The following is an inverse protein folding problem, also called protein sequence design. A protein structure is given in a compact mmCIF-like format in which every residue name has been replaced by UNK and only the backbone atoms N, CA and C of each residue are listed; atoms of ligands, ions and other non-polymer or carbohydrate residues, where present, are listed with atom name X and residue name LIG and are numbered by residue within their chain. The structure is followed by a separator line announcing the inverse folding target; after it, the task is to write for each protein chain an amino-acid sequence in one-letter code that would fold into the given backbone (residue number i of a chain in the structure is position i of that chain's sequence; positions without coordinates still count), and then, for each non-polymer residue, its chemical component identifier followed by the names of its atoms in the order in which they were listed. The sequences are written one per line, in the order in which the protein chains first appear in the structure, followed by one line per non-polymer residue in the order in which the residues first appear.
data_IF_150205031102
#
_entry.id   IF_150205031102
#
_cell.length_a   1.000
_cell.length_b   1.000
_cell.length_c   1.000
_cell.angle_alpha   90.00
_cell.angle_beta   90.00
_cell.angle_gamma   90.00
#
_symmetry.space_group_name_H-M   'P 1'
#
loop_
_entity.id
_entity.type
_entity.pdbx_description
1 polymer ?
#
# COMPACT_ATOMS: atom_id res chain seq x y z
N UNK A 1 -10.34 1.11 47.55
CA UNK A 1 -9.51 0.51 46.40
C UNK A 1 -10.47 -0.57 45.34
N UNK A 2 -11.22 -0.23 44.93
CA UNK A 2 -12.42 -0.86 43.51
C UNK A 2 -11.10 -1.04 42.75
N UNK A 3 -11.24 -2.50 42.17
CA UNK A 3 -10.78 -2.56 40.61
C UNK A 3 -11.74 -2.19 39.76
N UNK A 4 -12.32 -0.60 39.21
CA UNK A 4 -12.67 -0.74 38.37
C UNK A 4 -12.83 -1.65 37.24
N UNK A 5 -13.41 -2.70 36.74
CA UNK A 5 -12.86 -2.94 35.62
C UNK A 5 -13.63 -2.67 34.62
N UNK A 6 -12.60 -1.62 34.03
CA UNK A 6 -13.17 -1.11 32.57
C UNK A 6 -13.86 -2.19 31.43
N UNK A 7 -15.03 -1.85 31.30
CA UNK A 7 -15.55 -2.72 30.52
C UNK A 7 -15.16 -2.47 29.13
N UNK A 8 -13.97 -3.50 28.36
CA UNK A 8 -13.83 -3.26 27.66
C UNK A 8 -14.50 -3.23 26.68
N UNK A 9 -14.75 -2.54 25.75
CA UNK A 9 -15.53 -2.39 24.67
C UNK A 9 -14.83 -3.23 23.54
N UNK A 10 -15.68 -4.59 23.76
CA UNK A 10 -15.51 -5.82 22.84
C UNK A 10 -15.20 -5.47 21.79
N UNK A 11 -14.16 -5.97 20.69
CA UNK A 11 -14.11 -5.93 19.64
C UNK A 11 -14.68 -6.32 18.75
N UNK A 12 -15.56 -6.71 19.46
CA UNK A 12 -17.28 -7.40 18.77
C UNK A 12 -18.19 -6.27 18.76
N UNK A 13 -18.29 -5.34 19.98
CA UNK A 13 -19.45 -4.44 20.19
C UNK A 13 -18.83 -3.28 19.45
N UNK A 14 -17.02 -3.30 19.10
CA UNK A 14 -16.85 -2.25 17.89
C UNK A 14 -16.91 -2.19 16.61
N UNK A 15 -16.76 -3.65 16.35
CA UNK A 15 -17.06 -3.74 15.04
C UNK A 15 -19.02 -4.22 14.98
N UNK A 16 -19.53 -4.37 15.86
CA UNK A 16 -20.89 -4.03 15.62
C UNK A 16 -21.20 -2.74 15.40
N UNK A 17 -20.70 -1.94 15.76
CA UNK A 17 -21.66 -0.52 16.17
C UNK A 17 -20.92 0.06 14.64
N UNK A 18 -19.66 -0.20 13.83
CA UNK A 18 -19.39 0.93 12.76
C UNK A 18 -19.34 0.08 11.96
N UNK A 19 -18.66 -1.18 11.77
CA UNK A 19 -18.79 -2.48 10.66
C UNK A 19 -20.28 -2.27 10.35
N UNK A 20 -21.29 -2.52 10.63
CA UNK A 20 -22.55 -2.65 10.45
C UNK A 20 -23.19 -1.77 9.37
N UNK A 21 -23.10 -0.04 10.45
CA UNK A 21 -23.38 0.94 9.20
C UNK A 21 -23.27 1.24 8.47
N UNK A 22 -21.67 0.86 7.99
CA UNK A 22 -20.59 1.72 7.25
C UNK A 22 -20.51 0.03 5.86
N UNK A 23 -20.82 -0.92 5.89
CA UNK A 23 -21.32 -1.86 5.11
C UNK A 23 -22.94 -1.58 4.70
N UNK A 24 -23.28 -0.98 5.92
CA UNK A 24 -24.92 -0.72 5.01
C UNK A 24 -25.13 0.39 4.65
N UNK A 25 -24.10 1.79 4.90
CA UNK A 25 -23.93 2.99 3.78
C UNK A 25 -23.15 2.52 2.43
N UNK A 26 -22.11 1.82 2.43
CA UNK A 26 -21.81 1.29 1.30
C UNK A 26 -22.75 0.09 0.28
N UNK A 27 -23.44 -0.92 1.54
CA UNK A 27 -24.39 -1.68 -0.01
C UNK A 27 -25.63 -0.47 -0.29
N UNK A 28 -26.27 0.77 0.24
CA UNK A 28 -27.21 1.47 0.24
C UNK A 28 -26.72 2.21 -1.48
N UNK A 29 -25.07 2.77 -1.30
CA UNK A 29 -24.44 3.38 -2.29
C UNK A 29 -24.25 2.31 -3.67
N UNK A 30 -24.11 1.49 -3.11
CA UNK A 30 -23.62 0.49 -4.30
C UNK A 30 -25.25 0.28 -4.86
N UNK A 31 -26.41 0.09 -4.34
CA UNK A 31 -27.59 -0.03 -4.85
C UNK A 31 -27.94 1.41 -5.27
N UNK A 32 -27.40 2.39 -5.06
CA UNK A 32 -28.14 3.34 -5.13
C UNK A 32 -27.33 4.52 -6.56
N UNK A 33 -26.18 3.52 -7.24
CA UNK A 33 -25.60 3.95 -8.34
C UNK A 33 -26.92 3.26 -9.38
N UNK A 34 -27.58 4.28 -10.14
CA UNK A 34 -27.80 5.45 -11.33
C UNK A 34 -27.68 6.68 -10.60
N UNK A 35 -26.45 7.57 -10.35
CA UNK A 35 -25.85 8.42 -11.39
C UNK A 35 -24.71 8.57 -11.54
N UNK A 36 -24.68 8.04 -12.71
CA UNK A 36 -23.36 8.75 -13.64
C UNK A 36 -23.55 10.47 -13.81
N UNK A 37 -25.21 10.97 -13.29
CA UNK A 37 -25.14 12.35 -13.50
C UNK A 37 -24.38 13.22 -12.38
N UNK A 38 -24.29 12.89 -11.36
CA UNK A 38 -24.23 13.68 -10.45
C UNK A 38 -22.45 13.68 -10.11
N UNK A 39 -21.62 12.62 -10.43
CA UNK A 39 -20.53 12.69 -10.57
C UNK A 39 -19.96 12.97 -11.92
N UNK A 40 -20.91 13.47 -12.75
CA UNK A 40 -20.36 13.84 -14.24
C UNK A 40 -20.78 15.49 -13.94
N UNK A 41 -21.63 15.25 -13.09
CA UNK A 41 -21.54 17.28 -12.74
C UNK A 41 -20.47 17.79 -12.03
N UNK A 42 -19.38 17.07 -11.39
CA UNK A 42 -18.83 17.03 -10.49
C UNK A 42 -17.09 16.83 -11.35
N UNK A 43 -17.32 16.12 -12.66
CA UNK A 43 -16.48 16.29 -13.54
C UNK A 43 -15.51 14.48 -12.80
N UNK A 44 -16.52 13.45 -12.37
CA UNK A 44 -16.04 12.42 -11.30
C UNK A 44 -16.97 11.69 -12.47
N UNK A 45 -16.90 11.71 -13.38
CA UNK A 45 -18.01 10.98 -14.25
C UNK A 45 -16.35 10.11 -15.06
N UNK A 46 -15.75 10.22 -15.43
CA UNK A 46 -14.60 9.33 -15.95
C UNK A 46 -14.44 7.94 -15.59
N UNK A 47 -16.01 7.17 -15.20
CA UNK A 47 -14.98 5.65 -14.92
C UNK A 47 -13.83 4.72 -15.25
N UNK A 48 -12.66 5.49 -14.77
CA UNK A 48 -11.34 4.61 -15.09
C UNK A 48 -11.34 3.23 -14.77
N UNK A 49 -12.20 2.48 -14.53
CA UNK A 49 -12.70 0.96 -14.51
C UNK A 49 -12.57 -0.06 -15.79
N UNK A 50 -12.06 1.03 -16.89
CA UNK A 50 -11.74 0.69 -18.25
C UNK A 50 -10.45 -0.05 -17.88
N UNK A 51 -9.18 0.33 -17.06
CA UNK A 51 -8.48 -0.47 -16.73
C UNK A 51 -7.85 -1.66 -15.89
N UNK A 52 -9.16 -2.20 -14.92
CA UNK A 52 -9.40 -3.46 -14.65
C UNK A 52 -8.29 -3.95 -14.16
N UNK A 53 -7.28 -3.38 -13.25
CA UNK A 53 -5.69 -3.33 -13.50
C UNK A 53 -4.60 -4.24 -14.39
N UNK A 54 -5.18 -3.63 -15.71
CA UNK A 54 -3.95 -3.88 -16.95
C UNK A 54 -3.68 -5.95 -16.93
N UNK A 55 -2.29 -5.81 -16.82
CA UNK A 55 -1.61 -7.43 -16.47
C UNK A 55 -2.50 -8.29 -15.29
N UNK A 56 -2.74 -7.54 -14.71
CA UNK A 56 -3.56 -8.86 -13.54
C UNK A 56 -4.76 -9.24 -14.43
N UNK A 57 -5.78 -8.27 -15.26
CA UNK A 57 -7.05 -8.64 -16.20
C UNK A 57 -6.68 -10.04 -17.31
N UNK A 58 -5.64 -9.45 -17.93
CA UNK A 58 -4.78 -10.64 -19.07
C UNK A 58 -4.40 -11.58 -18.72
N UNK A 59 -4.06 -11.66 -17.22
CA UNK A 59 -3.17 -12.94 -16.58
C UNK A 59 -4.85 -13.78 -16.11
N UNK A 60 -5.90 -13.01 -15.45
CA UNK A 60 -6.77 -13.87 -14.96
C UNK A 60 -7.86 -14.39 -16.35
N UNK A 61 -7.54 -13.81 -17.36
CA UNK A 61 -8.67 -14.05 -18.49
C UNK A 61 -7.21 -15.46 -19.12
N UNK A 62 -6.04 -15.14 -18.93
CA UNK A 62 -5.55 -16.32 -19.37
C UNK A 62 -5.99 -17.35 -18.77
N UNK A 63 -5.79 -17.65 -17.21
CA UNK A 63 -6.51 -18.55 -16.24
C UNK A 63 -7.84 -18.81 -16.53
N UNK A 64 -8.89 -18.33 -16.93
CA UNK A 64 -10.31 -18.21 -17.11
C UNK A 64 -10.42 -19.12 -18.57
N UNK A 65 -9.03 -19.03 -19.60
CA UNK A 65 -9.42 -19.66 -20.71
C UNK A 65 -8.40 -21.52 -20.41
N UNK A 66 -8.12 -20.90 -19.59
CA UNK A 66 -6.92 -22.99 -19.22
C UNK A 66 -5.74 -22.65 -19.92
N UNK A 67 -5.02 -21.60 -19.99
CA UNK A 67 -3.95 -21.58 -20.47
C UNK A 67 -2.99 -21.34 -19.13
N UNK A 68 -3.50 -21.22 -18.55
CA UNK A 68 -2.85 -21.10 -16.87
C UNK A 68 -2.52 -19.48 -17.12
N UNK A 69 -1.30 -19.81 -16.13
CA UNK A 69 -0.77 -18.11 -15.60
C UNK A 69 0.54 -17.61 -16.46
N UNK A 70 -0.31 -17.27 -18.31
CA UNK A 70 0.53 -16.65 -19.03
C UNK A 70 0.00 -15.29 -19.25
N UNK A 71 0.80 -15.11 -20.21
CA UNK A 71 0.61 -13.77 -21.48
C UNK A 71 -0.17 -12.39 -20.87
N UNK A 72 0.78 -11.73 -19.89
CA UNK A 72 0.49 -10.82 -19.06
C UNK A 72 0.01 -9.53 -20.08
N UNK A 73 0.25 -9.43 -21.32
CA UNK A 73 0.13 -8.57 -22.07
C UNK A 73 -1.50 -8.42 -23.17
N UNK A 74 -1.65 -9.48 -22.85
CA UNK A 74 -2.90 -10.12 -23.65
C UNK A 74 -2.76 -10.43 -25.18
N UNK A 75 -1.37 -10.86 -25.13
CA UNK A 75 -1.09 -11.29 -26.44
C UNK A 75 -0.13 -12.71 -26.05
N UNK A 76 0.08 -13.45 -26.87
CA UNK A 76 0.78 -15.15 -26.73
C UNK A 76 2.38 -14.43 -26.32
N UNK A 77 2.85 -14.66 -24.95
CA UNK A 77 3.79 -14.67 -24.41
C UNK A 77 4.35 -15.29 -23.98
N UNK A 78 3.25 -16.54 -23.66
CA UNK A 78 4.14 -17.80 -22.86
C UNK A 78 4.15 -17.55 -20.95
N UNK A 79 4.22 -18.73 -20.22
CA UNK A 79 4.31 -18.08 -18.97
C UNK A 79 5.02 -17.09 -18.43
N UNK A 80 4.46 -16.97 -17.34
CA UNK A 80 5.03 -15.62 -16.69
C UNK A 80 5.04 -15.78 -14.90
N UNK A 81 5.76 -14.57 -14.58
CA UNK A 81 5.57 -14.49 -13.25
C UNK A 81 5.79 -12.56 -13.20
N UNK A 82 5.32 -12.18 -14.16
CA UNK A 82 4.57 -10.56 -14.19
C UNK A 82 4.33 -9.85 -13.04
N UNK A 83 3.11 -10.37 -12.68
CA UNK A 83 2.71 -10.18 -11.43
C UNK A 83 2.42 -11.12 -10.43
N UNK A 84 1.77 -10.57 -9.22
CA UNK A 84 2.06 -11.88 -8.02
C UNK A 84 0.54 -12.55 -8.29
N UNK A 85 0.28 -13.89 -8.02
CA UNK A 85 -0.64 -14.62 -8.67
C UNK A 85 -1.76 -14.35 -7.85
N UNK A 86 -1.94 -13.57 -6.19
CA UNK A 86 -3.43 -13.98 -5.73
C UNK A 86 -4.61 -12.82 -6.45
N UNK A 87 -3.59 -11.61 -6.98
CA UNK A 87 -5.04 -11.07 -7.64
C UNK A 87 -5.73 -11.39 -9.15
N UNK A 88 -5.02 -11.79 -9.88
CA UNK A 88 -5.23 -12.51 -11.17
C UNK A 88 -6.09 -14.04 -10.61
N UNK A 89 -5.72 -14.72 -9.73
CA UNK A 89 -6.74 -16.26 -9.24
C UNK A 89 -7.83 -15.64 -8.84
N UNK A 90 -8.12 -14.53 -8.02
CA UNK A 90 -9.51 -13.92 -7.34
C UNK A 90 -10.47 -13.41 -8.82
N UNK A 91 -9.52 -12.63 -9.78
CA UNK A 91 -10.49 -12.10 -10.79
C UNK A 91 -11.16 -13.20 -12.02
N UNK A 92 -10.03 -14.48 -11.99
CA UNK A 92 -10.23 -15.85 -12.83
C UNK A 92 -11.29 -16.39 -12.22
N UNK A 93 -11.53 -16.59 -11.11
CA UNK A 93 -12.58 -16.85 -9.95
C UNK A 93 -14.00 -16.42 -10.28
N UNK A 94 -13.72 -15.17 -10.03
CA UNK A 94 -15.39 -14.32 -10.56
C UNK A 94 -16.07 -14.33 -12.07
N UNK A 95 -14.54 -14.26 -13.04
CA UNK A 95 -15.03 -14.98 -14.64
C UNK A 95 -15.42 -15.97 -14.59
N UNK A 96 -14.83 -17.38 -14.12
CA UNK A 96 -15.04 -18.53 -13.94
C UNK A 96 -16.64 -18.82 -13.32
N UNK A 97 -16.80 -18.63 -11.68
CA UNK A 97 -18.20 -18.32 -11.26
C UNK A 97 -19.45 -17.50 -12.22
N UNK A 98 -18.86 -16.85 -13.10
CA UNK A 98 -20.07 -15.93 -13.70
C UNK A 98 -20.29 -16.14 -15.45
N UNK A 99 -19.31 -17.29 -15.36
CA UNK A 99 -19.02 -17.65 -17.18
C UNK A 99 -18.58 -16.46 -17.82
N UNK A 100 -17.89 -15.73 -17.29
CA UNK A 100 -16.80 -15.00 -18.23
C UNK A 100 -17.51 -13.68 -18.28
N UNK A 101 -19.05 -13.29 -17.94
CA UNK A 101 -19.42 -11.83 -17.51
C UNK A 101 -18.73 -11.14 -16.51
N UNK A 102 -18.08 -10.36 -17.33
CA UNK A 102 -17.41 -9.01 -16.89
C UNK A 102 -18.03 -8.26 -15.90
N UNK A 103 -19.78 -8.53 -15.99
CA UNK A 103 -20.22 -7.37 -14.73
C UNK A 103 -20.15 -7.78 -13.52
N UNK A 104 -19.88 -8.86 -13.00
CA UNK A 104 -19.16 -9.60 -11.98
C UNK A 104 -18.07 -8.92 -11.43
N UNK A 105 -16.87 -8.85 -12.24
CA UNK A 105 -15.62 -8.67 -12.28
C UNK A 105 -15.81 -7.37 -11.92
N UNK A 106 -16.69 -6.28 -12.62
CA UNK A 106 -16.87 -4.68 -11.79
C UNK A 106 -16.99 -4.66 -10.59
N UNK A 107 -18.27 -5.61 -10.63
CA UNK A 107 -18.87 -5.34 -9.51
C UNK A 107 -18.02 -5.97 -8.08
N UNK A 108 -17.28 -6.63 -8.48
CA UNK A 108 -16.29 -7.25 -7.10
C UNK A 108 -15.16 -6.38 -7.13
N UNK A 109 -14.77 -5.71 -8.37
CA UNK A 109 -13.61 -4.57 -7.86
C UNK A 109 -14.58 -2.89 -7.31
N UNK A 110 -15.62 -3.00 -7.27
CA UNK A 110 -16.34 -2.01 -6.87
C UNK A 110 -16.38 -1.93 -5.57
N UNK A 111 -16.86 -3.47 -4.59
CA UNK A 111 -16.57 -3.95 -4.02
C UNK A 111 -15.43 -3.27 -3.12
N UNK A 112 -13.94 -3.52 -3.78
CA UNK A 112 -12.88 -3.74 -3.39
C UNK A 112 -12.60 -2.04 -2.85
N UNK A 113 -13.33 -1.17 -4.07
CA UNK A 113 -12.82 -0.03 -4.02
C UNK A 113 -13.26 0.80 -2.23
N UNK A 114 -14.91 0.59 -2.62
CA UNK A 114 -15.24 0.87 -1.24
C UNK A 114 -14.73 0.39 0.47
N UNK A 115 -14.25 -0.93 0.19
CA UNK A 115 -13.43 -1.45 1.27
C UNK A 115 -12.79 -0.84 1.43
N UNK A 116 -11.78 -0.03 0.23
CA UNK A 116 -10.40 0.26 0.60
C UNK A 116 -10.49 1.87 1.22
N UNK A 117 -11.96 2.35 0.76
CA UNK A 117 -12.54 4.01 1.33
C UNK A 117 -12.47 3.46 2.62
N UNK A 118 -13.13 2.39 3.11
CA UNK A 118 -13.43 2.08 4.73
C UNK A 118 -12.16 1.97 5.07
N UNK A 119 -11.12 1.45 5.04
CA UNK A 119 -10.35 1.06 5.47
C UNK A 119 -9.20 2.83 5.63
N UNK A 120 -9.50 3.37 4.99
CA UNK A 120 -9.13 4.89 5.20
C UNK A 120 -9.43 5.29 6.03
N UNK A 121 -11.07 5.32 6.09
CA UNK A 121 -11.64 6.38 7.23
C UNK A 121 -11.53 5.30 8.49
N UNK A 122 -11.70 4.19 8.87
CA UNK A 122 -11.94 3.26 9.83
C UNK A 122 -10.53 3.48 10.80
N UNK A 123 -9.67 3.15 10.49
CA UNK A 123 -8.22 3.60 11.86
C UNK A 123 -8.31 5.02 12.18
N UNK A 124 -8.46 5.84 11.69
CA UNK A 124 -8.12 7.14 12.30
C UNK A 124 -9.29 7.53 13.69
N UNK A 125 -10.72 6.74 12.73
CA UNK A 125 -12.08 7.11 13.93
C UNK A 125 -11.94 5.76 15.44
N UNK A 126 -11.32 4.53 14.88
CA UNK A 126 -10.95 3.43 15.49
C UNK A 126 -10.14 4.57 16.87
N UNK A 127 -8.97 5.19 16.50
CA UNK A 127 -8.36 5.79 17.51
C UNK A 127 -8.75 6.44 17.99
N UNK A 128 -9.69 7.72 17.49
CA UNK A 128 -10.26 8.87 18.01
C UNK A 128 -12.04 8.09 19.19
N UNK A 129 -11.76 6.61 18.88
CA UNK A 129 -12.79 5.77 19.79
C UNK A 129 -12.48 4.76 21.25
N UNK A 130 -11.21 4.70 20.95
CA UNK A 130 -10.60 3.40 21.86
C UNK A 130 -9.98 4.83 22.62
N UNK A 131 -9.41 5.62 21.77
CA UNK A 131 -8.26 6.49 23.04
C UNK A 131 -9.31 7.66 23.69
N UNK A 132 -10.54 7.65 24.20
CA UNK A 132 -11.66 8.17 23.92
C UNK A 132 -12.23 7.61 25.27
N UNK A 133 -12.19 6.44 25.89
CA UNK A 133 -12.39 6.28 27.62
C UNK A 133 -12.79 7.35 28.23
N UNK A 134 -12.07 8.15 27.97
CA UNK A 134 -12.32 9.77 29.02
C UNK A 134 -12.70 10.68 27.93
N UNK A 135 -14.43 11.24 27.63
CA UNK A 135 -15.00 12.46 27.23
C UNK A 135 -14.42 13.16 25.88
N UNK A 136 -13.01 13.02 25.57
CA UNK A 136 -12.62 14.12 24.68
C UNK A 136 -13.12 13.79 23.11
N UNK A 137 -14.53 14.20 22.64
CA UNK A 137 -15.18 13.85 21.49
C UNK A 137 -14.62 14.15 20.05
N UNK A 138 -13.68 15.65 20.65
CA UNK A 138 -12.36 16.04 19.39
C UNK A 138 -11.38 14.83 18.75
N UNK A 139 -11.15 14.37 19.66
CA UNK A 139 -10.61 13.04 18.88
C UNK A 139 -10.87 12.41 18.21
N UNK A 140 -12.76 12.05 17.88
CA UNK A 140 -12.96 11.38 17.07
C UNK A 140 -13.77 11.74 15.73
N UNK A 141 -13.90 13.50 16.38
CA UNK A 141 -14.19 13.86 15.29
C UNK A 141 -12.84 14.82 14.39
N UNK A 142 -11.87 14.88 15.19
CA UNK A 142 -10.65 14.95 14.54
C UNK A 142 -10.07 13.75 13.10
N UNK A 143 -10.41 12.17 13.72
CA UNK A 143 -10.67 11.30 13.41
C UNK A 143 -10.74 11.23 11.77
N UNK A 144 -12.45 11.59 11.61
CA UNK A 144 -13.39 11.78 11.24
C UNK A 144 -12.70 12.66 10.00
N UNK A 145 -12.70 13.99 10.07
CA UNK A 145 -12.01 15.13 9.70
C UNK A 145 -10.59 14.58 8.61
N UNK A 146 -9.49 13.95 9.42
CA UNK A 146 -8.38 13.64 8.87
C UNK A 146 -8.55 12.08 7.75
N UNK A 147 -9.38 11.66 8.18
CA UNK A 147 -9.92 10.67 7.21
C UNK A 147 -10.52 11.01 5.87
N UNK A 148 -11.75 11.96 6.02
CA UNK A 148 -12.06 12.48 5.09
C UNK A 148 -10.99 13.60 3.85
N UNK A 149 -10.59 14.14 4.46
CA UNK A 149 -9.48 14.73 3.88
C UNK A 149 -8.38 13.57 3.02
N UNK A 150 -8.49 12.39 3.76
CA UNK A 150 -7.17 11.23 3.14
C UNK A 150 -7.69 10.51 1.90
N UNK A 151 -9.24 10.73 2.12
CA UNK A 151 -9.83 10.20 1.23
C UNK A 151 -10.43 11.01 -0.38
N UNK A 152 -10.53 12.23 0.06
CA UNK A 152 -10.55 13.43 -0.50
C UNK A 152 -9.16 13.46 -1.43
N UNK A 153 -8.24 14.15 -0.92
CA UNK A 153 -7.09 13.75 -1.42
C UNK A 153 -6.64 13.04 -2.48
N UNK A 154 -6.72 11.69 -2.41
CA UNK A 154 -6.44 10.20 -3.12
C UNK A 154 -7.72 9.63 -3.55
N UNK A 155 -8.94 10.51 -3.88
CA UNK A 155 -10.12 9.99 -4.97
C UNK A 155 -9.87 9.26 -5.74
N UNK A 156 -9.13 10.23 -6.79
CA UNK A 156 -8.60 9.03 -7.95
C UNK A 156 -8.44 7.68 -7.66
N UNK A 157 -7.48 7.51 -6.85
CA UNK A 157 -6.79 6.24 -6.73
C UNK A 157 -7.60 5.08 -5.75
N UNK A 158 -8.44 6.05 -5.05
CA UNK A 158 -9.47 4.67 -4.45
C UNK A 158 -10.68 4.81 -5.05
N UNK A 159 -11.40 5.76 -5.76
CA UNK A 159 -12.26 5.76 -6.35
C UNK A 159 -12.63 5.50 -8.17
N UNK A 160 -11.39 5.96 -8.43
CA UNK A 160 -11.84 5.77 -10.10
C UNK A 160 -10.67 4.62 -10.78
N UNK A 161 -9.75 4.49 -10.41
CA UNK A 161 -8.44 4.02 -10.75
C UNK A 161 -8.28 2.18 -9.94
N UNK A 162 -8.31 1.03 -10.61
CA UNK A 162 -8.30 -0.34 -10.24
C UNK A 162 -7.11 -0.98 -10.64
N UNK A 163 -6.24 -1.13 -9.48
CA UNK A 163 -4.62 -1.66 -8.97
C UNK A 163 -4.82 -2.07 -8.13
N UNK A 164 -3.62 -2.51 -7.71
CA UNK A 164 -3.07 -4.01 -6.86
C UNK A 164 -3.19 -3.05 -5.39
N UNK A 165 -2.69 -1.67 -5.65
CA UNK A 165 -2.61 -0.54 -4.78
C UNK A 165 -3.86 -0.50 -3.60
N UNK A 166 -5.18 -0.80 -4.32
CA UNK A 166 -6.30 -1.44 -3.07
C UNK A 166 -5.94 -2.61 -2.46
N UNK A 167 -5.40 -3.24 -3.25
CA UNK A 167 -5.34 -4.86 -2.18
C UNK A 167 -4.08 -4.63 -1.24
N UNK A 168 -2.78 -3.58 -1.44
CA UNK A 168 -1.86 -3.12 -0.83
C UNK A 168 -2.00 -2.66 0.42
N UNK A 169 -3.33 -1.06 0.50
CA UNK A 169 -4.62 -0.35 1.31
C UNK A 169 -4.63 -1.39 2.20
N UNK A 170 -5.95 -2.59 1.77
CA UNK A 170 -6.26 -3.22 2.83
C UNK A 170 -5.32 -4.02 3.79
N UNK A 171 -4.65 -4.41 2.38
CA UNK A 171 -3.19 -5.63 3.78
C UNK A 171 -2.41 -4.65 4.79
N UNK A 172 -2.20 -3.32 3.96
CA UNK A 172 -1.28 -2.37 5.01
C UNK A 172 -1.90 -2.57 6.49
N UNK A 173 -3.29 -1.79 6.22
CA UNK A 173 -4.38 -1.83 7.06
C UNK A 173 -4.39 -2.75 8.40
N UNK A 174 -4.88 -3.90 7.92
CA UNK A 174 -5.17 -5.20 8.33
C UNK A 174 -3.30 -5.53 9.30
N UNK A 175 -2.50 -5.40 8.43
CA UNK A 175 -1.13 -5.65 9.35
C UNK A 175 -1.11 -4.46 10.14
N UNK A 176 -1.57 -3.74 10.00
CA UNK A 176 -0.94 -2.29 11.38
C UNK A 176 -2.08 -3.30 12.29
N UNK A 177 -3.21 -2.88 12.15
CA UNK A 177 -4.52 -3.47 12.93
C UNK A 177 -4.28 -4.77 13.84
N UNK A 178 -3.69 -5.71 13.17
CA UNK A 178 -2.76 -6.95 13.68
C UNK A 178 -2.03 -6.71 14.35
N UNK A 179 -0.83 -5.95 14.52
CA UNK A 179 0.31 -5.59 15.18
C UNK A 179 0.05 -5.08 16.39
N UNK A 180 -1.22 -4.15 16.29
CA UNK A 180 -1.53 -2.78 17.71
C UNK A 180 -2.40 -4.09 18.02
N UNK A 181 -3.27 -4.96 17.52
CA UNK A 181 -3.50 -6.04 18.78
C UNK A 181 -3.23 -6.35 19.55
N UNK A 182 -2.31 -7.20 18.55
CA UNK A 182 -1.26 -8.30 19.29
C UNK A 182 -0.53 -7.96 19.78
N UNK A 183 0.08 -6.43 20.17
CA UNK A 183 0.91 -5.66 21.37
C UNK A 183 -0.17 -5.68 22.76
N UNK A 184 -0.96 -5.76 22.52
CA UNK A 184 -1.97 -5.16 23.73
C UNK A 184 -2.30 -6.91 24.52
N UNK A 185 -2.46 -7.50 23.73
CA UNK A 185 -2.89 -9.17 24.18
C UNK A 185 -1.58 -10.20 25.12
N UNK A 186 -0.35 -9.75 24.96
CA UNK A 186 0.57 -10.77 24.71
C UNK A 186 0.85 -12.35 24.46
N UNK A 187 -0.06 -12.23 22.71
CA UNK A 187 -0.60 -13.53 22.83
C UNK A 187 0.51 -14.34 21.77
N UNK A 188 1.67 -13.31 21.41
CA UNK A 188 2.50 -12.99 19.97
C UNK A 188 3.38 -13.89 19.85
N UNK A 189 3.10 -15.19 20.49
CA UNK A 189 3.63 -16.65 20.15
C UNK A 189 2.78 -17.14 19.39
N UNK A 190 1.36 -17.60 20.10
CA UNK A 190 0.39 -18.52 19.46
C UNK A 190 -0.29 -18.04 18.38
N UNK A 191 -0.01 -17.32 17.51
CA UNK A 191 -0.48 -16.83 16.15
C UNK A 191 0.81 -16.79 15.37
N UNK A 192 2.47 -17.11 15.69
CA UNK A 192 3.63 -16.70 15.00
C UNK A 192 3.33 -16.70 13.29
N UNK A 193 2.84 -18.53 13.21
CA UNK A 193 2.83 -19.27 12.40
C UNK A 193 1.68 -18.65 11.57
N UNK A 194 0.80 -18.05 11.73
CA UNK A 194 -0.53 -17.59 11.36
C UNK A 194 0.10 -15.90 10.73
N UNK A 195 0.87 -15.25 11.54
CA UNK A 195 1.16 -13.57 11.22
C UNK A 195 1.91 -14.24 9.76
N UNK A 196 3.27 -15.15 9.87
CA UNK A 196 3.53 -15.59 8.98
C UNK A 196 3.32 -15.72 7.62
N UNK A 197 2.17 -17.27 7.86
CA UNK A 197 1.64 -17.46 6.55
C UNK A 197 1.04 -16.03 5.92
N UNK A 198 -0.05 -15.02 6.75
CA UNK A 198 -0.19 -14.22 6.42
C UNK A 198 0.42 -12.59 5.58
N UNK A 199 1.96 -12.52 6.03
CA UNK A 199 2.45 -12.14 5.45
C UNK A 199 3.12 -12.28 3.84
N UNK A 200 3.34 -13.79 3.88
CA UNK A 200 2.99 -14.37 2.51
C UNK A 200 2.83 -14.63 1.64
N UNK A 201 1.08 -14.73 2.28
CA UNK A 201 -0.11 -14.39 1.49
C UNK A 201 -0.18 -12.92 0.93
N UNK A 202 0.27 -11.99 1.89
CA UNK A 202 0.44 -10.47 1.62
C UNK A 202 1.33 -10.52 0.35
N UNK A 203 2.40 -11.21 0.71
CA UNK A 203 3.50 -10.69 -0.30
C UNK A 203 2.82 -11.36 -2.08
N UNK A 204 2.37 -12.32 -1.93
CA UNK A 204 1.62 -12.70 -2.99
C UNK A 204 0.60 -12.23 -4.07
N UNK A 205 -0.19 -11.17 -2.89
CA UNK A 205 -0.83 -10.25 -3.86
C UNK A 205 -0.20 -8.84 -3.95
N UNK A 206 0.88 -8.35 -2.76
CA UNK A 206 1.56 -6.61 -2.77
C UNK A 206 2.99 -7.49 -2.44
N UNK A 207 4.04 -7.43 -3.51
CA UNK A 207 5.32 -8.18 -3.15
C UNK A 207 5.97 -7.56 -1.84
N UNK A 208 5.99 -6.08 -1.77
CA UNK A 208 6.41 -5.22 -1.17
C UNK A 208 5.63 -5.57 0.76
N UNK A 209 4.39 -4.87 0.36
CA UNK A 209 3.57 -5.08 1.60
C UNK A 209 4.31 -6.41 2.54
N UNK A 210 4.07 -7.53 1.50
CA UNK A 210 4.02 -8.64 2.42
C UNK A 210 5.85 -9.09 2.90
N UNK A 211 6.49 -8.76 2.34
CA UNK A 211 7.84 -8.19 2.66
C UNK A 211 8.22 -7.68 4.02
N UNK A 212 7.81 -6.33 3.67
CA UNK A 212 7.30 -5.14 4.99
C UNK A 212 6.88 -6.04 5.81
N UNK A 213 6.02 -7.02 5.38
CA UNK A 213 5.38 -7.27 6.50
C UNK A 213 6.21 -8.03 7.52
N UNK A 214 6.66 -9.21 7.21
CA UNK A 214 7.55 -10.16 7.46
C UNK A 214 8.61 -9.38 8.30
N UNK A 215 9.53 -8.35 7.92
CA UNK A 215 10.81 -7.77 8.40
C UNK A 215 9.96 -7.48 9.36
N UNK A 216 9.05 -6.49 9.61
CA UNK A 216 7.95 -5.75 10.99
C UNK A 216 7.51 -7.08 11.90
N UNK A 217 7.27 -7.76 11.75
CA UNK A 217 7.48 -8.88 12.28
C UNK A 217 8.25 -9.80 12.90
N UNK A 218 9.43 -10.09 12.63
CA UNK A 218 10.59 -10.63 13.15
C UNK A 218 11.26 -9.50 13.68
N UNK A 219 11.24 -8.12 13.23
CA UNK A 219 11.72 -7.19 14.05
C UNK A 219 10.86 -7.23 15.68
N UNK A 220 9.76 -7.09 15.99
CA UNK A 220 8.88 -7.11 16.75
C UNK A 220 9.14 -8.54 17.53
N UNK A 221 9.47 -9.53 17.17
CA UNK A 221 9.77 -10.68 17.80
C UNK A 221 11.22 -11.05 18.50
N UNK A 222 10.79 -11.55 20.10
CA UNK A 222 11.60 -11.67 20.99
C UNK A 222 12.05 -12.95 20.91
N UNK A 223 11.54 -13.92 20.54
CA UNK A 223 11.98 -15.14 20.82
C UNK A 223 12.63 -16.15 19.42
N UNK A 224 13.34 -16.68 19.50
CA UNK A 224 13.59 -17.53 18.05
C UNK A 224 12.51 -18.72 18.49
N UNK A 225 11.98 -19.04 18.57
CA UNK A 225 10.70 -20.14 18.25
C UNK A 225 9.73 -19.38 16.93
N UNK A 226 9.21 -17.74 17.73
CA UNK A 226 8.15 -17.00 17.23
C UNK A 226 8.74 -16.56 15.63
N UNK A 227 10.00 -16.60 15.51
CA UNK A 227 10.67 -15.73 15.05
C UNK A 227 10.41 -17.26 13.76
N UNK A 228 11.10 -18.19 14.13
CA UNK A 228 10.91 -19.40 13.42
C UNK A 228 9.94 -19.85 12.83
N UNK A 229 8.79 -19.59 13.53
CA UNK A 229 7.25 -19.81 13.19
C UNK A 229 6.68 -19.14 12.08
N UNK A 230 7.19 -17.54 12.29
CA UNK A 230 7.18 -16.57 11.29
C UNK A 230 7.36 -16.50 10.20
N UNK A 231 9.09 -16.61 10.12
CA UNK A 231 9.72 -17.32 8.61
C UNK A 231 9.00 -18.94 7.86
N UNK A 232 8.91 -19.97 8.52
CA UNK A 232 7.96 -21.13 8.22
C UNK A 232 6.85 -20.94 7.66
N UNK A 233 5.44 -20.09 8.27
CA UNK A 233 4.80 -19.94 7.43
C UNK A 233 4.81 -18.70 6.48
N UNK A 234 5.47 -18.12 6.18
CA UNK A 234 6.27 -17.35 5.32
C UNK A 234 6.50 -18.31 4.37
N UNK A 235 7.38 -18.89 4.40
CA UNK A 235 8.03 -19.67 3.33
C UNK A 235 6.70 -20.73 2.48
N UNK A 236 5.76 -20.92 3.74
CA UNK A 236 4.38 -22.37 2.99
C UNK A 236 4.03 -21.26 2.11
N UNK A 237 3.45 -19.91 2.65
CA UNK A 237 2.38 -19.70 1.66
C UNK A 237 3.29 -19.32 0.40
N UNK A 238 4.57 -18.67 0.19
CA UNK A 238 5.39 -18.00 -0.96
C UNK A 238 5.79 -19.21 -2.01
N UNK A 239 6.64 -19.98 -1.35
CA UNK A 239 7.25 -21.31 -1.76
C UNK A 239 6.41 -21.99 -3.09
N UNK A 240 5.70 -22.25 -2.57
CA UNK A 240 4.36 -23.18 -4.02
C UNK A 240 4.57 -22.21 -5.45
N UNK A 241 4.41 -20.96 -5.52
CA UNK A 241 4.72 -19.70 -6.11
C UNK A 241 6.24 -19.87 -6.63
N UNK A 242 7.09 -19.82 -5.70
CA UNK A 242 8.64 -19.63 -5.95
C UNK A 242 8.77 -21.01 -7.18
N UNK A 243 8.27 -22.01 -6.57
CA UNK A 243 8.56 -23.33 -7.28
C UNK A 243 8.30 -23.86 -8.48
N UNK A 244 6.68 -23.11 -8.91
CA UNK A 244 5.98 -22.72 -10.19
C UNK A 244 6.79 -22.20 -11.22
N UNK A 245 7.04 -21.20 -10.54
CA UNK A 245 8.06 -19.70 -11.32
C UNK A 245 9.50 -20.79 -11.85
N UNK A 246 10.01 -21.16 -10.82
CA UNK A 246 11.52 -21.96 -11.34
C UNK A 246 10.81 -23.37 -12.25
N UNK A 247 10.25 -23.82 -12.37
CA UNK A 247 9.64 -24.83 -13.54
C UNK A 247 9.14 -24.00 -14.32
N UNK A 248 8.59 -23.32 -14.68
CA UNK A 248 7.79 -22.83 -16.01
C UNK A 248 8.70 -21.66 -16.49
N UNK A 249 9.56 -21.04 -15.81
CA UNK A 249 10.58 -20.13 -16.42
C UNK A 249 11.78 -20.36 -16.35
N UNK A 250 12.60 -21.33 -15.95
CA UNK A 250 13.63 -22.09 -16.21
C UNK A 250 14.83 -21.67 -14.99
N UNK A 251 13.99 -20.50 -14.35
CA UNK A 251 15.09 -19.38 -13.04
C UNK A 251 13.80 -18.82 -12.30
N UNK A 252 14.62 -19.13 -10.90
CA UNK A 252 14.14 -18.84 -9.47
C UNK A 252 13.85 -16.94 -10.02
N UNK A 253 12.36 -16.91 -9.41
CA UNK A 253 11.79 -15.37 -9.66
C UNK A 253 10.77 -15.65 -8.06
N UNK A 254 11.62 -14.81 -6.85
CA UNK A 254 10.96 -15.15 -5.83
C UNK A 254 9.48 -14.82 -5.64
N UNK A 255 9.06 -14.22 -5.88
CA UNK A 255 7.22 -13.41 -6.43
C UNK A 255 7.01 -13.41 -7.49
N UNK A 256 7.54 -11.98 -7.95
CA UNK A 256 7.53 -10.91 -8.90
C UNK A 256 8.98 -11.28 -10.06
N UNK A 257 8.67 -10.83 -11.34
CA UNK A 257 10.41 -10.93 -11.75
C UNK A 257 10.29 -9.82 -12.60
N UNK A 258 9.61 -8.78 -12.35
CA UNK A 258 9.89 -7.21 -13.12
C UNK A 258 10.76 -6.12 -12.37
N UNK A 259 10.69 -6.61 -11.39
CA UNK A 259 12.01 -4.94 -10.79
C UNK A 259 13.26 -4.90 -11.05
N UNK A 260 13.94 -5.60 -12.31
CA UNK A 260 14.75 -5.59 -12.82
C UNK A 260 14.39 -4.70 -13.52
N UNK A 261 13.61 -5.36 -14.20
CA UNK A 261 13.06 -4.16 -15.59
C UNK A 261 12.68 -2.41 -15.17
N UNK A 262 11.91 -2.47 -13.44
CA UNK A 262 11.26 -1.63 -12.94
C UNK A 262 12.56 -0.31 -13.27
N UNK A 263 13.73 -0.72 -12.30
CA UNK A 263 14.56 -0.30 -12.49
C UNK A 263 15.45 0.03 -13.31
N UNK A 264 15.40 -0.92 -13.96
CA UNK A 264 16.31 -0.25 -15.69
C UNK A 264 15.51 1.00 -16.30
N UNK A 265 13.80 1.10 -15.86
CA UNK A 265 13.01 2.06 -17.04
C UNK A 265 13.48 3.48 -16.01
N UNK A 266 13.84 3.16 -14.82
CA UNK A 266 13.59 4.55 -13.79
C UNK A 266 15.38 4.69 -13.78
N UNK A 267 16.09 4.21 -14.49
CA UNK A 267 17.63 4.32 -13.90
C UNK A 267 17.97 4.82 -15.74
N UNK A 268 17.29 4.28 -16.49
CA UNK A 268 17.90 4.18 -18.43
C UNK A 268 17.26 4.90 -19.00
N UNK A 269 16.01 4.69 -18.83
CA UNK A 269 15.15 5.15 -19.89
C UNK A 269 14.30 6.63 -19.70
N UNK A 270 14.42 6.92 -18.35
CA UNK A 270 14.00 7.93 -17.84
C UNK A 270 14.83 8.71 -17.20
N UNK A 271 14.45 10.42 -17.61
CA UNK A 271 14.89 11.37 -17.41
C UNK A 271 15.67 11.85 -16.11
N UNK A 272 14.90 11.76 -15.36
CA UNK A 272 14.98 11.96 -13.73
C UNK A 272 14.85 11.11 -12.92
N UNK A 273 14.63 9.94 -13.16
CA UNK A 273 14.07 8.52 -12.34
C UNK A 273 12.92 8.70 -11.67
N UNK A 274 11.98 8.65 -12.21
CA UNK A 274 10.36 9.08 -12.11
C UNK A 274 9.42 8.54 -13.20
N UNK A 275 9.40 7.23 -13.70
CA UNK A 275 8.93 7.03 -14.78
C UNK A 275 7.43 8.06 -15.41
N UNK A 276 7.53 8.91 -16.63
CA UNK A 276 6.16 9.75 -17.15
C UNK A 276 5.70 8.35 -18.22
N UNK A 277 4.85 9.43 -18.99
CA UNK A 277 4.33 8.51 -20.02
C UNK A 277 5.08 8.22 -21.07
N UNK A 278 5.97 9.45 -21.08
CA UNK A 278 7.24 8.67 -22.11
C UNK A 278 7.99 7.41 -22.08
N UNK A 279 8.46 7.48 -20.73
CA UNK A 279 8.81 6.16 -20.03
C UNK A 279 7.67 4.61 -20.10
N UNK A 280 6.30 5.11 -20.09
CA UNK A 280 5.62 4.17 -20.06
C UNK A 280 5.06 4.05 -21.57
N UNK A 281 5.39 4.55 -22.34
CA UNK A 281 5.17 4.24 -23.83
C UNK A 281 5.88 3.41 -24.14
N UNK A 282 7.29 2.99 -23.36
CA UNK A 282 8.32 2.11 -24.18
C UNK A 282 8.04 0.77 -23.04
N UNK A 283 7.01 0.88 -22.58
CA UNK A 283 6.64 -0.58 -21.44
C UNK A 283 6.70 -2.10 -22.63
N UNK A 284 6.49 -2.91 -22.23
CA UNK A 284 6.06 -4.72 -22.99
C UNK A 284 4.95 -4.48 -23.30
N UNK A 285 3.85 -4.05 -22.49
CA UNK A 285 2.85 -3.81 -22.57
C UNK A 285 1.83 -3.31 -24.57
N UNK A 286 3.12 -3.02 -24.75
CA UNK A 286 3.13 -1.86 -26.35
C UNK A 286 3.37 -2.85 -26.65
N UNK A 287 2.60 -3.00 -27.97
CA UNK A 287 3.58 -4.56 -29.11
C UNK A 287 4.42 -3.97 -29.82
N UNK A 288 3.91 -2.66 -30.16
CA UNK A 288 5.02 -1.87 -30.97
C UNK A 288 6.12 -0.88 -30.49
N UNK A 289 6.33 -0.94 -29.19
CA UNK A 289 7.68 -0.39 -28.57
C UNK A 289 8.69 -1.43 -28.91
N UNK A 290 10.04 -0.87 -28.71
CA UNK A 290 11.14 -1.88 -28.53
C UNK A 290 11.05 -2.58 -27.52
N UNK A 291 10.79 -2.57 -26.92
CA UNK A 291 10.64 -3.59 -25.57
C UNK A 291 9.64 -4.43 -25.50
N UNK A 292 8.35 -4.48 -25.90
CA UNK A 292 7.48 -5.62 -26.80
C UNK A 292 8.28 -6.53 -27.31
N UNK A 293 8.25 -6.04 -29.13
CA UNK A 293 9.40 -6.70 -29.34
C UNK A 293 10.11 -7.35 -28.95
N UNK A 294 10.83 -6.53 -28.18
CA UNK A 294 12.32 -7.54 -27.57
C UNK A 294 11.45 -8.52 -26.92
N UNK A 295 10.14 -8.25 -25.84
CA UNK A 295 10.02 -9.17 -25.23
C UNK A 295 9.42 -10.58 -25.48
N UNK A 296 8.90 -9.97 -26.81
CA UNK A 296 8.30 -11.21 -27.87
C UNK A 296 9.16 -12.41 -28.20
N UNK A 297 10.14 -11.66 -28.58
CA UNK A 297 11.37 -12.47 -29.46
C UNK A 297 12.43 -13.66 -28.55
N UNK A 298 12.42 -12.71 -27.25
CA UNK A 298 13.35 -13.59 -26.15
C UNK A 298 12.75 -13.96 -25.22
N UNK A 299 11.21 -13.89 -24.92
CA UNK A 299 10.90 -14.03 -23.53
C UNK A 299 10.89 -13.56 -22.01
N UNK A 300 9.83 -13.67 -21.21
CA UNK A 300 9.85 -12.63 -19.93
C UNK A 300 11.56 -13.20 -19.17
N UNK A 301 11.98 -14.16 -19.42
CA UNK A 301 13.21 -14.45 -18.55
C UNK A 301 14.58 -13.89 -19.01
N UNK A 302 14.46 -13.82 -20.28
CA UNK A 302 15.87 -13.53 -20.77
C UNK A 302 15.59 -12.02 -21.05
N UNK A 303 14.04 -11.28 -21.24
CA UNK A 303 14.62 -9.68 -21.21
C UNK A 303 14.36 -9.52 -19.68
N UNK A 304 13.55 -9.76 -18.62
CA UNK A 304 13.95 -9.32 -17.62
C UNK A 304 15.37 -9.38 -17.15
N UNK A 305 16.22 -10.13 -17.68
CA UNK A 305 18.04 -10.57 -17.18
C UNK A 305 18.59 -9.57 -17.69
N UNK A 306 18.09 -9.37 -19.39
CA UNK A 306 19.05 -8.48 -20.13
C UNK A 306 18.83 -6.73 -19.61
N UNK A 307 17.59 -6.45 -19.41
CA UNK A 307 17.59 -4.66 -18.56
C UNK A 307 17.98 -5.25 -17.27
N UNK A 308 18.49 -5.90 -16.38
CA UNK A 308 18.94 -6.26 -15.14
C UNK A 308 20.23 -5.66 -15.53
N UNK A 309 20.96 -6.70 -16.11
CA UNK A 309 22.64 -6.35 -16.60
C UNK A 309 22.09 -4.86 -16.45
N UNK A 310 21.56 -4.05 -17.66
CA UNK A 310 22.23 -2.97 -18.20
C UNK A 310 21.93 -1.93 -16.86
N UNK A 311 20.63 -2.27 -16.53
CA UNK A 311 20.63 -1.47 -15.37
C UNK A 311 21.98 -1.66 -14.19
N UNK A 312 22.71 -2.92 -13.73
CA UNK A 312 23.60 -2.75 -12.83
C UNK A 312 24.75 -2.32 -13.48
N UNK A 313 24.99 -2.38 -14.75
CA UNK A 313 25.79 -1.93 -15.75
C UNK A 313 26.21 -0.11 -15.55
N UNK A 314 24.80 0.22 -15.43
CA UNK A 314 24.72 1.65 -15.37
C UNK A 314 25.01 1.95 -13.81
N UNK A 315 25.07 1.24 -12.83
CA UNK A 315 25.07 1.33 -11.77
C UNK A 315 26.32 1.51 -11.56
N UNK A 316 27.01 0.79 -11.70
CA UNK A 316 28.63 0.74 -11.98
C UNK A 316 29.29 1.79 -12.45
N UNK A 317 28.44 2.20 -13.44
CA UNK A 317 29.52 2.98 -14.39
C UNK A 317 29.12 4.96 -13.89
N UNK A 318 27.95 4.52 -13.03
CA UNK A 318 27.62 6.35 -12.92
C UNK A 318 26.63 6.13 -11.43
N UNK A 319 27.64 5.16 -10.63
CA UNK A 319 26.77 5.87 -9.33
C UNK A 319 26.29 6.81 -8.67
N UNK A 320 27.01 8.27 -8.74
CA UNK A 320 26.10 9.51 -8.64
C UNK A 320 24.77 9.73 -9.29
N UNK A 321 24.89 9.71 -10.49
CA UNK A 321 23.49 9.71 -11.34
C UNK A 321 22.36 8.81 -10.77
N UNK A 322 22.72 7.65 -9.99
CA UNK A 322 21.65 6.97 -9.58
C UNK A 322 21.23 7.24 -8.24
N UNK A 323 22.13 7.61 -7.72
CA UNK A 323 22.00 8.23 -5.89
C UNK A 323 20.71 9.31 -6.54
N UNK A 324 21.38 10.42 -7.17
CA UNK A 324 20.02 11.69 -7.70
C UNK A 324 18.96 11.26 -8.16
N UNK A 325 18.60 10.13 -8.93
CA UNK A 325 17.30 9.86 -9.83
C UNK A 325 16.82 9.52 -8.31
N UNK A 326 17.52 8.48 -6.80
CA UNK A 326 17.47 7.55 -5.90
C UNK A 326 16.23 8.99 -4.80
N UNK A 327 17.18 9.93 -4.82
CA UNK A 327 16.54 11.13 -4.37
C UNK A 327 15.40 11.84 -5.40
N UNK A 328 15.43 12.08 -6.05
CA UNK A 328 14.25 12.41 -6.96
C UNK A 328 12.83 11.42 -6.40
N UNK A 329 13.39 10.40 -6.72
CA UNK A 329 12.01 8.91 -6.30
C UNK A 329 11.62 9.51 -4.75
N UNK A 330 12.28 9.46 -3.90
CA UNK A 330 12.12 10.30 -3.03
C UNK A 330 11.54 11.17 -2.46
N UNK A 331 11.80 12.47 -3.06
CA UNK A 331 11.36 13.60 -3.02
C UNK A 331 9.59 13.27 -3.83
N UNK A 332 9.87 13.07 -4.92
CA UNK A 332 8.13 12.43 -5.42
C UNK A 332 7.37 12.02 -4.50
N UNK A 333 8.10 10.80 -4.18
CA UNK A 333 6.94 9.98 -3.02
C UNK A 333 7.04 10.95 -1.66
N UNK A 334 7.54 11.67 -1.28
CA UNK A 334 7.26 12.54 -0.10
C UNK A 334 6.15 13.39 -0.44
N UNK A 335 6.64 14.29 -1.50
CA UNK A 335 6.01 15.29 -1.71
C UNK A 335 4.69 14.95 -2.77
N UNK A 336 4.12 13.88 -2.83
CA UNK A 336 3.64 13.56 -4.33
C UNK A 336 3.59 14.63 -5.83
N UNK A 337 5.15 14.98 -6.01
CA UNK A 337 5.64 15.64 -7.08
C UNK A 337 6.19 14.33 -8.17
N UNK A 338 5.19 13.26 -8.39
CA UNK A 338 5.49 12.43 -9.25
C UNK A 338 4.91 12.87 -11.27
N UNK A 339 5.22 12.84 -11.85
CA UNK A 339 5.43 12.70 -13.36
C UNK A 339 4.58 13.35 -14.12
N UNK A 340 4.21 14.04 -14.92
CA UNK A 340 3.27 14.36 -15.82
C UNK A 340 2.32 13.51 -16.56
N UNK A 341 2.22 12.19 -15.96
CA UNK A 341 1.18 11.11 -16.41
C UNK A 341 -0.68 12.34 -16.10
N UNK A 342 -0.39 12.91 -15.85
CA UNK A 342 -1.93 13.64 -16.17
C UNK A 342 -1.95 14.99 -16.38
N UNK A 343 -0.99 15.48 -17.20
CA UNK A 343 -0.88 16.84 -17.56
C UNK A 343 -2.06 17.86 -17.76
N UNK A 344 -3.09 17.16 -18.33
CA UNK A 344 -4.18 17.44 -18.62
C UNK A 344 -5.31 17.63 -18.14
N UNK A 345 -5.36 16.97 -16.63
CA UNK A 345 -6.48 17.18 -15.98
C UNK A 345 -6.81 17.46 -14.54
N UNK A 346 -5.69 18.28 -14.01
CA UNK A 346 -5.69 18.89 -12.42
C UNK A 346 -4.76 19.17 -11.67
N UNK A 347 -4.54 20.16 -11.53
CA UNK A 347 -4.04 21.40 -11.29
C UNK A 347 -4.10 21.34 -9.86
N UNK A 348 -5.63 21.15 -10.14
CA UNK A 348 -6.18 21.48 -8.63
C UNK A 348 -6.19 20.03 -6.95
N UNK A 349 -5.90 18.85 -8.11
CA UNK A 349 -6.06 17.52 -7.49
C UNK A 349 -3.61 17.90 -7.20
N UNK A 350 -3.45 17.97 -8.15
CA UNK A 350 -1.74 18.32 -7.55
C UNK A 350 -1.75 19.00 -6.23
N UNK A 351 -2.27 20.16 -6.23
CA UNK A 351 -1.84 21.20 -4.87
C UNK A 351 -2.52 20.66 -4.04
N UNK A 352 -3.74 19.93 -4.11
CA UNK A 352 -4.46 18.89 -2.83
C UNK A 352 -3.44 17.42 -2.28
N UNK A 353 -3.38 17.04 -2.86
CA UNK A 353 -1.93 15.77 -2.66
C UNK A 353 -0.94 16.16 -2.10
N UNK A 354 -0.39 17.33 -2.76
CA UNK A 354 1.04 18.00 -2.29
C UNK A 354 0.40 18.99 -0.93
N UNK A 355 -0.45 19.07 -0.30
CA UNK A 355 -0.76 19.70 0.84
C UNK A 355 -0.84 18.74 2.04
N UNK A 356 -1.47 17.51 1.73
CA UNK A 356 -1.74 16.59 2.17
C UNK A 356 -0.33 16.04 2.81
N UNK A 357 0.49 15.57 1.73
CA UNK A 357 1.87 15.08 1.69
C UNK A 357 3.06 15.83 2.91
N UNK A 358 3.12 17.53 2.31
CA UNK A 358 3.75 18.21 3.09
C UNK A 358 3.25 18.11 4.59
N UNK A 359 1.63 18.49 4.97
CA UNK A 359 1.59 18.46 6.03
C UNK A 359 1.90 16.77 6.97
N UNK A 360 2.06 15.38 6.14
CA UNK A 360 1.93 14.15 6.47
C UNK A 360 3.34 14.65 6.62
N UNK A 361 4.61 15.02 5.77
CA UNK A 361 5.45 14.71 6.25
C UNK A 361 6.51 15.58 7.71
N UNK A 362 5.55 17.03 7.94
CA UNK A 362 5.70 17.32 8.98
C UNK A 362 5.63 16.87 10.57
N UNK A 363 4.32 15.80 9.93
CA UNK A 363 3.59 14.86 11.10
C UNK A 363 4.67 14.06 11.42
N UNK A 364 5.25 13.02 10.55
CA UNK A 364 6.34 12.25 10.56
C UNK A 364 7.44 12.73 11.18
N UNK A 365 8.02 13.94 11.20
CA UNK A 365 9.25 14.64 11.75
C UNK A 365 8.77 14.93 13.09
N UNK A 366 7.44 15.25 13.72
CA UNK A 366 7.05 15.53 14.63
C UNK A 366 6.96 14.05 15.90
N UNK A 367 6.87 13.11 15.21
CA UNK A 367 6.50 11.83 15.42
C UNK A 367 7.70 10.80 15.82
N UNK A 368 8.99 11.26 14.88
CA UNK A 368 10.21 11.03 15.11
C UNK A 368 11.01 11.36 16.33
N UNK A 369 11.13 13.26 16.41
CA UNK A 369 11.53 13.79 17.27
C UNK A 369 10.95 13.63 18.72
N UNK A 370 9.70 13.46 18.77
CA UNK A 370 8.89 13.26 20.10
C UNK A 370 8.97 11.49 20.94
N UNK A 371 9.56 11.95 22.13
CA UNK A 371 9.40 10.63 22.65
C UNK A 371 8.25 9.90 23.14
N UNK A 372 7.16 10.67 23.63
CA UNK A 372 6.11 9.79 23.90
C UNK A 372 4.78 10.31 22.58
N UNK A 373 6.11 9.71 22.02
CA UNK A 373 4.67 9.15 20.05
C UNK A 373 4.30 7.57 20.55
N UNK A 374 2.98 7.80 20.54
CA UNK A 374 2.30 6.10 20.69
C UNK A 374 2.14 5.43 19.77
N UNK A 375 2.51 3.78 20.71
CA UNK A 375 3.15 3.05 19.85
C UNK A 375 2.46 2.65 18.58
N UNK A 376 1.38 3.00 18.41
CA UNK A 376 0.44 2.14 16.81
C UNK A 376 1.05 3.74 15.78
N UNK A 377 1.42 4.63 16.33
CA UNK A 377 1.50 5.97 15.29
C UNK A 377 3.40 5.50 15.08
N UNK A 378 4.00 4.88 15.89
CA UNK A 378 5.07 4.09 15.57
C UNK A 378 5.45 3.17 14.82
N UNK A 379 4.37 2.13 15.36
CA UNK A 379 4.77 1.10 13.94
C UNK A 379 3.51 1.40 12.69
N UNK A 380 2.91 2.55 12.22
CA UNK A 380 2.25 3.15 10.87
C UNK A 380 3.86 3.80 10.44
N UNK A 381 4.23 4.50 11.12
CA UNK A 381 5.70 5.04 10.37
C UNK A 381 6.66 3.62 10.30
N UNK A 382 6.80 3.01 10.69
CA UNK A 382 7.34 1.96 10.43
C UNK A 382 7.23 0.64 9.31
N UNK A 383 5.88 0.70 8.94
CA UNK A 383 5.35 -0.11 7.75
C UNK A 383 5.08 0.96 6.60
N UNK A 384 5.25 2.42 6.81
CA UNK A 384 5.58 3.67 5.99
C UNK A 384 7.07 3.20 5.52
N UNK A 385 7.70 3.08 6.02
CA UNK A 385 9.58 3.45 5.96
C UNK A 385 9.52 1.91 5.26
N UNK A 386 9.56 0.67 5.97
CA UNK A 386 9.49 -0.12 5.08
C UNK A 386 9.08 -0.79 3.47
N UNK A 387 7.85 -0.03 3.49
CA UNK A 387 7.02 -0.58 2.18
C UNK A 387 7.30 0.60 1.11
N UNK A 388 8.24 2.09 1.71
CA UNK A 388 8.48 2.56 0.89
C UNK A 388 9.67 2.36 -0.06
N UNK A 389 10.67 2.01 0.96
CA UNK A 389 12.03 1.68 0.16
C UNK A 389 12.53 0.83 -0.69
N UNK A 390 11.93 0.21 -0.96
CA UNK A 390 12.18 -0.57 -2.40
C UNK A 390 11.42 -0.03 -3.43
N UNK A 391 10.14 1.00 -3.80
CA UNK A 391 10.25 1.78 -4.24
C UNK A 391 10.94 3.15 -4.94
N UNK A 392 11.64 3.84 -3.69
CA UNK A 392 12.36 4.81 -3.71
C UNK A 392 13.36 4.46 -4.57
N UNK A 393 14.08 3.03 -4.03
CA UNK A 393 14.90 2.36 -4.68
C UNK A 393 15.21 2.25 -6.01
N UNK A 394 14.24 1.45 -6.49
CA UNK A 394 13.69 0.81 -7.95
C UNK A 394 13.36 1.62 -8.60
N UNK A 395 12.04 1.88 -8.05
CA UNK A 395 10.90 2.60 -9.18
C UNK A 395 9.48 2.97 -8.07
N UNK A 396 9.13 4.31 -8.97
CA UNK A 396 7.85 5.35 -7.88
C UNK A 396 7.09 5.22 -8.94
N UNK A 397 5.53 5.54 -8.56
CA UNK A 397 4.76 5.81 -9.17
C UNK A 397 3.39 6.11 -8.21
N UNK A 398 2.67 7.01 -8.82
CA UNK A 398 1.79 7.58 -7.87
C UNK A 398 1.01 7.18 -7.02
N UNK A 399 0.64 5.38 -7.87
CA UNK A 399 -0.23 4.35 -7.14
C UNK A 399 0.38 3.76 -5.90
N UNK A 400 1.63 3.20 -5.78
CA UNK A 400 2.41 3.40 -4.64
C UNK A 400 2.04 3.89 -3.56
N UNK A 401 1.93 5.69 -3.33
CA UNK A 401 1.75 6.47 -2.45
C UNK A 401 0.38 5.92 -2.13
N UNK A 402 -0.57 5.60 -2.79
CA UNK A 402 -2.10 5.58 -2.69
C UNK A 402 -2.07 4.01 -2.01
N UNK A 403 -1.36 3.15 -1.72
CA UNK A 403 -1.21 1.81 -0.94
C UNK A 403 -1.33 2.63 0.62
N UNK A 404 -0.37 3.93 1.21
CA UNK A 404 -0.23 4.23 1.94
C UNK A 404 -1.26 5.18 2.87
N UNK A 405 -2.45 5.18 1.88
CA UNK A 405 -2.88 6.53 2.50
C UNK A 405 -3.69 6.49 3.97
N UNK A 406 -3.84 4.80 4.06
CA UNK A 406 -4.44 4.67 5.27
C UNK A 406 -3.24 5.10 6.73
N UNK A 407 -2.19 4.46 6.56
CA UNK A 407 -0.65 4.07 7.21
C UNK A 407 -0.55 6.24 7.33
N UNK A 408 -0.63 6.82 6.45
CA UNK A 408 -0.54 8.10 6.88
C UNK A 408 -1.52 9.09 7.00
N UNK A 409 -3.03 8.31 7.00
CA UNK A 409 -4.02 8.90 7.83
C UNK A 409 -3.63 8.95 9.80
N UNK A 410 -3.20 7.80 9.40
CA UNK A 410 -2.83 7.28 10.93
C UNK A 410 -1.65 8.15 11.67
N UNK A 411 -0.41 8.31 10.74
CA UNK A 411 0.57 9.06 11.18
C UNK A 411 0.31 10.77 11.68
N UNK A 412 -0.61 10.99 10.19
CA UNK A 412 -1.16 12.27 10.45
C UNK A 412 -2.42 12.71 11.58
N UNK A 413 -3.12 11.77 11.89
CA UNK A 413 -4.06 12.31 13.12
C UNK A 413 -3.35 12.08 14.29
N UNK A 414 -2.47 11.18 14.14
CA UNK A 414 -1.33 10.47 15.87
C UNK A 414 -0.58 12.40 15.64
N UNK A 415 -0.11 12.36 14.91
CA UNK A 415 0.86 13.69 15.05
C UNK A 415 0.28 15.25 15.87
N UNK A 416 -1.24 14.96 15.30
CA UNK A 416 -2.21 16.43 15.33
C UNK A 416 -2.55 16.15 16.99
N UNK A 417 -2.89 15.16 17.39
CA UNK A 417 -3.49 14.82 18.90
C UNK A 417 -2.29 15.38 19.89
N UNK A 418 -1.01 14.52 19.13
CA UNK A 418 0.01 15.22 20.00
C UNK A 418 0.29 16.73 20.00
N UNK A 419 0.16 17.55 18.90
CA UNK A 419 0.43 18.59 18.91
C UNK A 419 -0.42 19.59 20.10
N UNK A 420 -2.01 18.96 19.78
CA UNK A 420 -2.96 19.37 20.79
C UNK A 420 -2.38 19.15 21.97
N UNK A 421 -2.39 18.12 22.37
CA UNK A 421 -2.59 17.90 24.12
C UNK A 421 -1.13 18.60 24.58
N UNK A 422 -0.21 18.87 23.52
CA UNK A 422 1.34 19.80 24.10
C UNK A 422 0.74 20.86 24.12
N UNK A 423 -0.40 21.66 22.89
CA UNK A 423 -0.86 22.88 23.64
C UNK A 423 -2.03 23.21 25.21
N UNK A 424 -2.82 22.27 24.88
CA UNK A 424 -3.79 21.70 25.96
C UNK A 424 -2.78 21.99 27.49
N UNK A 425 -1.55 20.94 27.72
CA UNK A 425 -1.33 20.11 28.81
C UNK A 425 -0.32 21.53 28.85
N UNK A 426 -0.23 22.57 28.18
CA UNK A 426 1.51 23.41 28.19
C UNK A 426 2.40 23.07 28.78
N UNK A 427 2.69 22.01 28.49
CA UNK A 427 4.05 21.11 28.53
C UNK A 427 4.48 20.72 27.55
N UNK A 428 5.65 21.59 26.60
CA UNK A 428 6.15 21.43 25.73
C UNK A 428 7.38 20.44 26.27
N UNK A 429 7.11 18.90 25.89
CA UNK A 429 8.43 17.96 26.23
C UNK A 429 9.47 18.27 25.60
N UNK A 430 9.86 19.13 24.58
CA UNK A 430 11.35 19.45 24.27
C UNK A 430 12.07 20.63 25.31
N UNK A 431 11.63 21.04 25.99
CA UNK A 431 11.93 22.16 27.21
C UNK A 431 12.76 21.70 28.20
N UNK A 432 12.11 20.39 28.66
CA UNK A 432 12.37 19.71 30.23
C UNK A 432 13.89 19.76 30.45
N UNK A 433 14.83 19.43 29.28
CA UNK A 433 16.23 18.92 29.54
C UNK A 433 17.16 19.85 29.70
N UNK A 434 16.42 21.13 28.97
CA UNK A 434 17.39 22.49 29.41
C UNK A 434 17.53 23.04 30.54
N UNK A 435 16.66 22.73 31.61
CA UNK A 435 15.88 23.56 33.06
C UNK A 435 16.57 22.36 34.12
N UNK A 436 17.14 21.18 33.75
CA UNK A 436 17.19 20.23 34.74
C UNK A 436 18.80 19.72 34.93
N UNK A 437 19.65 20.82 33.99
CA UNK A 437 21.26 20.64 33.71
C UNK A 437 21.89 21.45 34.64
N UNK A 438 21.23 22.79 35.07
CA UNK A 438 21.41 24.24 36.00
C UNK A 438 21.14 23.73 37.25
N UNK A 439 20.66 22.99 38.14
CA UNK A 439 20.05 22.76 39.19
C UNK A 439 21.06 21.53 40.28
N UNK A 440 22.40 21.30 40.22
CA UNK A 440 23.26 20.97 40.42
C UNK A 440 24.83 21.47 40.50
N UNK A 441 24.57 22.57 41.62
CA UNK A 441 26.12 22.75 41.85
C UNK A 441 25.49 23.91 43.03
N UNK A 442 24.99 22.99 44.01
CA UNK A 442 25.17 24.10 45.44
C UNK A 442 26.01 22.66 46.14
#
# INVERSE_FOLDING_TARGET
MGEEKTRIFGLADALRFVFVPLMATAFILIAKVPSSSFLAGLGLSADYSGHLGGEYMNLAYSLFLGNGFSDPFGRSTGPTAWMPPVIPALIALVLTASQGDMRWVKIAAGCVQWTTIACVLFPPLLLGSVLTCDAKQWRFILGAIVGSIAVASNFYHLAQFTHDHLFGLIFLTLLWLMVVIDARNESGSKFAFAKGFFSGVGALTHTVGGIAAIILQLWLSRNARTRLLLVFGFLLASLPWCFRCYHQLGRFFPIKSNAGFDAYQALIVDDDGVPDYASLAQHPVHANSPAGAEYDEIGESEFVRSKQKLFFQRLQNSPADAIKRVIFRFQAFVMGEGSPEHEFLCVQRRQWKVGWNCFFGIMVVLLAISRDSPFYAIIALKIWMLFSVPYVLVSYYDRYGAALVSIQAIIVYSGVCLLIDCMIDRRFPILRRSIKLSGKNG
#
